data_IF_388696276524
#
_entry.id   IF_388696276524
#
_cell.length_a   1.000
_cell.length_b   1.000
_cell.length_c   1.000
_cell.angle_alpha   90.00
_cell.angle_beta   90.00
_cell.angle_gamma   90.00
#
_symmetry.space_group_name_H-M   'P 1'
#
loop_
_entity.id
_entity.type
_entity.pdbx_description
1 polymer ?
#
# COMPACT_ATOMS: atom_id res chain seq x y z
N UNK A 1 19.23 -0.07 13.56
CA UNK A 1 18.64 1.03 12.90
C UNK A 1 18.22 1.20 11.47
N UNK A 2 16.86 1.03 11.35
CA UNK A 2 16.29 0.56 9.54
C UNK A 2 15.45 1.50 9.48
N UNK A 3 14.23 1.43 10.49
CA UNK A 3 13.19 1.63 10.35
C UNK A 3 12.56 3.54 10.19
N UNK A 4 13.63 4.19 9.61
CA UNK A 4 13.62 6.20 9.59
C UNK A 4 13.52 5.73 7.75
N UNK A 5 12.55 6.54 7.21
CA UNK A 5 12.30 6.71 5.52
C UNK A 5 13.96 7.04 5.10
N UNK A 6 13.50 6.30 3.72
CA UNK A 6 14.91 6.77 2.43
C UNK A 6 14.89 8.18 2.89
N UNK A 7 16.34 8.98 3.07
CA UNK A 7 16.68 10.31 2.86
C UNK A 7 16.34 11.00 1.62
N UNK A 8 15.78 10.39 0.22
CA UNK A 8 15.62 10.73 -0.83
C UNK A 8 13.38 10.42 -1.27
N UNK A 9 13.19 9.85 0.31
CA UNK A 9 11.83 9.75 -0.11
C UNK A 9 11.42 11.83 0.39
N UNK A 10 10.93 12.09 -0.70
CA UNK A 10 9.78 13.34 -0.43
C UNK A 10 8.48 13.19 0.24
N UNK A 11 7.69 13.82 1.17
CA UNK A 11 6.65 13.86 1.92
C UNK A 11 5.96 15.06 1.77
N UNK A 12 5.22 15.52 1.07
CA UNK A 12 4.37 16.56 1.78
C UNK A 12 3.90 16.81 3.33
N UNK A 13 3.55 18.34 3.73
CA UNK A 13 3.48 18.37 5.23
C UNK A 13 2.48 17.42 5.63
N UNK A 14 1.63 17.32 4.93
CA UNK A 14 0.37 16.87 5.62
C UNK A 14 0.32 15.62 5.33
N UNK A 15 1.36 14.34 5.11
CA UNK A 15 1.37 13.29 5.53
C UNK A 15 1.16 12.57 6.49
N UNK A 16 -0.03 11.59 6.12
CA UNK A 16 -0.52 10.90 7.60
C UNK A 16 0.89 9.36 7.60
N UNK A 17 1.90 9.32 8.52
CA UNK A 17 2.39 8.08 9.17
C UNK A 17 1.25 7.16 9.66
N UNK A 18 1.59 6.04 8.87
CA UNK A 18 0.39 4.86 9.30
C UNK A 18 1.79 3.51 9.83
N UNK A 19 2.05 3.89 11.29
CA UNK A 19 2.85 2.38 11.96
C UNK A 19 2.11 0.90 11.83
N UNK A 20 3.14 0.02 11.76
CA UNK A 20 2.41 -1.13 11.66
C UNK A 20 3.43 -2.30 12.03
N UNK A 21 2.89 -3.09 12.98
CA UNK A 21 3.79 -4.60 13.29
C UNK A 21 4.59 -4.00 14.66
N UNK A 22 3.68 -3.56 15.33
CA UNK A 22 3.75 -2.89 16.81
C UNK A 22 3.63 -3.33 17.60
N UNK A 23 2.71 -4.28 17.78
CA UNK A 23 2.52 -5.57 18.58
C UNK A 23 3.33 -6.97 18.66
N UNK A 24 3.61 -7.35 20.03
CA UNK A 24 3.84 -8.97 19.79
C UNK A 24 3.63 -9.92 19.20
N UNK A 25 2.48 -9.32 18.25
CA UNK A 25 1.47 -10.94 17.84
C UNK A 25 0.72 -10.75 16.92
N UNK A 26 1.73 -9.26 16.18
CA UNK A 26 1.14 -8.49 14.87
C UNK A 26 1.92 -8.58 13.86
N UNK A 27 2.25 -9.50 12.40
CA UNK A 27 2.42 -9.97 11.76
C UNK A 27 3.06 -8.70 10.57
N UNK A 28 1.82 -7.50 10.65
CA UNK A 28 2.38 -6.16 10.57
C UNK A 28 2.11 -5.83 9.13
N UNK A 29 1.64 -7.05 8.26
CA UNK A 29 1.81 -7.24 6.55
C UNK A 29 1.06 -6.29 6.09
N UNK A 30 -0.34 -5.51 6.43
CA UNK A 30 -1.10 -5.20 5.70
C UNK A 30 -0.90 -4.18 6.46
N UNK A 31 -1.33 -2.81 5.88
CA UNK A 31 -1.38 -1.07 6.34
C UNK A 31 -2.50 -1.04 7.34
N UNK A 32 -3.79 -1.88 7.19
CA UNK A 32 -4.94 -2.09 8.06
C UNK A 32 -4.85 -2.61 9.24
N UNK A 33 -3.32 -3.13 9.47
CA UNK A 33 -3.25 -3.21 11.24
C UNK A 33 -2.28 -2.24 11.34
N UNK A 34 -2.32 -1.02 10.73
CA UNK A 34 -1.52 -0.36 11.25
C UNK A 34 -2.57 1.16 11.75
N UNK A 35 -1.55 1.69 12.95
CA UNK A 35 -2.13 2.69 13.81
C UNK A 35 -1.12 4.24 13.10
N UNK A 36 -1.75 4.76 13.17
CA UNK A 36 -1.16 6.44 12.70
C UNK A 36 -0.77 6.91 13.97
N UNK A 37 -0.29 8.11 13.81
CA UNK A 37 0.88 8.85 14.80
C UNK A 37 -0.50 9.54 15.91
N UNK A 38 -1.46 9.92 15.73
CA UNK A 38 -2.49 10.44 16.66
C UNK A 38 -3.51 9.37 17.20
N UNK A 39 -2.79 8.06 17.06
CA UNK A 39 -3.64 6.76 17.26
C UNK A 39 -4.89 6.16 16.54
N UNK A 40 -5.81 7.01 15.74
CA UNK A 40 -6.43 6.18 14.69
C UNK A 40 -5.64 4.89 13.89
N UNK A 41 -7.19 3.85 13.75
CA UNK A 41 -6.38 3.12 12.42
C UNK A 41 -6.53 3.63 11.46
N UNK A 42 -6.23 2.87 10.44
CA UNK A 42 -5.86 3.29 8.83
C UNK A 42 -6.86 3.66 7.89
N UNK A 43 -8.04 2.78 8.94
CA UNK A 43 -9.25 2.79 8.27
C UNK A 43 -9.86 3.82 8.39
N UNK A 44 -10.26 4.03 9.88
CA UNK A 44 -10.33 5.49 10.31
C UNK A 44 -10.00 6.92 9.90
N UNK A 45 -9.03 6.74 9.45
CA UNK A 45 -7.89 8.17 8.07
C UNK A 45 -8.74 8.17 7.29
N UNK A 46 -9.16 6.92 6.55
CA UNK A 46 -9.68 7.30 5.23
C UNK A 46 -11.44 7.34 5.14
N UNK A 47 -11.62 6.85 6.17
CA UNK A 47 -13.41 7.41 6.48
C UNK A 47 -13.37 8.33 6.27
N UNK A 48 -12.56 9.52 7.32
CA UNK A 48 -12.75 10.78 7.89
C UNK A 48 -12.85 12.00 6.69
N UNK A 49 -11.12 10.98 6.21
CA UNK A 49 -11.17 12.04 4.54
C UNK A 49 -12.30 11.67 3.32
N UNK A 50 -12.67 10.32 3.82
CA UNK A 50 -13.99 10.55 2.52
C UNK A 50 -13.18 9.79 1.30
N UNK A 51 -12.18 9.04 1.74
CA UNK A 51 -11.48 8.71 0.47
C UNK A 51 -11.92 7.14 -0.05
N UNK A 52 -12.55 6.87 -1.34
CA UNK A 52 -13.14 5.87 -2.22
C UNK A 52 -12.42 4.92 -3.04
N UNK A 53 -11.02 5.40 -3.24
CA UNK A 53 -10.09 4.89 -3.83
C UNK A 53 -8.47 5.24 -3.47
N UNK A 54 -7.65 4.18 -3.75
CA UNK A 54 -6.58 4.65 -3.49
C UNK A 54 -5.69 4.14 -4.39
N UNK A 55 -4.22 4.76 -4.59
CA UNK A 55 -3.12 4.44 -5.88
C UNK A 55 -1.96 4.32 -4.84
N UNK A 56 -1.81 2.93 -5.21
CA UNK A 56 -1.02 2.00 -4.12
C UNK A 56 0.40 1.40 -4.71
N UNK A 57 2.07 2.18 -4.02
CA UNK A 57 3.06 2.06 -4.85
C UNK A 57 3.55 1.62 -3.41
N UNK A 58 5.08 1.25 -3.28
CA UNK A 58 5.77 0.83 -2.20
C UNK A 58 6.81 -0.41 -2.76
N UNK A 59 7.14 -0.99 -1.32
CA UNK A 59 8.05 -1.90 -0.71
C UNK A 59 7.42 -2.95 0.64
N UNK A 60 6.72 -4.27 0.18
CA UNK A 60 7.22 -5.12 -0.87
C UNK A 60 6.17 -5.20 -1.90
N UNK A 61 6.16 -5.45 -2.89
CA UNK A 61 5.13 -6.31 -4.20
C UNK A 61 4.45 -7.21 -3.47
N UNK A 62 5.30 -7.98 -3.40
CA UNK A 62 4.85 -9.58 -2.71
C UNK A 62 3.99 -9.79 -1.57
N UNK A 63 4.59 -8.28 -0.60
CA UNK A 63 4.30 -8.76 1.05
C UNK A 63 2.96 -7.25 1.11
N UNK A 64 4.09 -6.32 2.01
CA UNK A 64 3.28 -5.18 2.16
C UNK A 64 2.34 -4.96 1.20
N UNK A 65 2.14 -4.50 0.24
CA UNK A 65 1.63 -4.10 -1.02
C UNK A 65 0.53 -5.10 -1.18
N UNK A 66 0.78 -5.99 -1.48
CA UNK A 66 -0.07 -7.09 -2.28
C UNK A 66 -1.53 -7.27 -0.81
N UNK A 67 -0.83 -7.55 0.27
CA UNK A 67 -1.76 -7.74 2.00
C UNK A 67 -2.28 -6.40 1.91
N UNK A 68 -1.90 -5.06 1.43
CA UNK A 68 -2.93 -4.03 2.15
C UNK A 68 -3.79 -3.37 0.67
N UNK A 69 -3.25 -3.93 -0.78
CA UNK A 69 -4.46 -3.90 -1.79
C UNK A 69 -5.71 -4.68 -1.47
N UNK A 70 -5.13 -6.00 -1.47
CA UNK A 70 -6.65 -7.56 -0.82
C UNK A 70 -7.34 -6.90 -0.13
N UNK A 71 -6.84 -6.12 1.11
CA UNK A 71 -7.67 -6.06 2.40
C UNK A 71 -8.38 -4.71 2.08
N UNK A 72 -8.01 -3.54 1.09
CA UNK A 72 -8.41 -2.51 0.63
C UNK A 72 -9.88 -2.81 -0.28
N UNK A 73 -9.22 -3.61 -1.18
CA UNK A 73 -10.65 -4.43 -2.00
C UNK A 73 -11.36 -5.04 -1.38
N UNK A 74 -11.05 -5.99 -0.26
CA UNK A 74 -12.70 -6.70 0.47
C UNK A 74 -13.50 -5.63 1.44
N UNK A 75 -12.81 -4.67 1.88
CA UNK A 75 -13.52 -3.34 2.23
C UNK A 75 -14.05 -2.26 1.30
N UNK A 76 -14.17 -2.86 0.10
CA UNK A 76 -14.99 -2.15 -1.12
C UNK A 76 -14.10 -0.85 -1.71
N UNK A 77 -13.35 -0.79 -1.01
CA UNK A 77 -12.06 0.70 -1.11
C UNK A 77 -11.88 0.23 -2.81
N UNK A 78 -11.88 1.14 -4.19
CA UNK A 78 -11.10 0.78 -4.73
C UNK A 78 -9.27 1.21 -4.94
N UNK A 79 -9.23 0.42 -5.80
CA UNK A 79 -7.27 -0.18 -5.86
C UNK A 79 -6.62 0.69 -7.10
N UNK A 80 -5.77 1.18 -7.36
CA UNK A 80 -5.03 1.01 -8.83
C UNK A 80 -3.78 1.19 -8.03
N UNK A 81 -3.35 -0.27 -8.41
CA UNK A 81 -1.72 -0.63 -8.17
C UNK A 81 -0.70 -0.05 -9.24
N UNK A 82 0.37 1.11 -8.94
CA UNK A 82 0.74 1.10 -9.99
C UNK A 82 2.16 0.98 -9.80
N UNK A 83 2.72 -0.09 -11.06
CA UNK A 83 3.50 -0.81 -11.86
C UNK A 83 4.73 -0.13 -11.68
N UNK A 84 5.54 1.45 -11.71
CA UNK A 84 6.08 1.38 -11.86
C UNK A 84 6.68 2.63 -10.74
N UNK A 85 5.65 1.64 -9.66
CA UNK A 85 6.30 2.45 -8.71
C UNK A 85 6.29 1.22 -6.67
N UNK A 86 6.32 0.18 -7.89
CA UNK A 86 6.10 -1.01 -6.76
C UNK A 86 7.47 -2.01 -6.92
N UNK A 87 8.00 -2.98 -6.19
CA UNK A 87 9.21 -3.75 -6.22
C UNK A 87 9.23 -4.68 -5.36
N UNK A 88 9.31 -5.93 -5.51
CA UNK A 88 9.07 -7.41 -4.95
C UNK A 88 10.56 -7.37 -4.00
N UNK A 89 10.26 -8.19 -2.64
CA UNK A 89 11.24 -8.87 -2.34
C UNK A 89 12.07 -10.03 -3.51
N UNK A 90 10.86 -11.11 -3.59
CA UNK A 90 11.66 -12.01 -4.87
C UNK A 90 12.22 -12.73 -4.43
N UNK A 91 12.14 -13.19 -3.04
CA UNK A 91 12.77 -14.64 -2.92
C UNK A 91 12.58 -15.74 -3.42
N UNK A 92 11.48 -15.77 -4.26
CA UNK A 92 11.25 -17.02 -5.33
C UNK A 92 11.39 -15.94 -6.60
N UNK A 93 11.82 -16.81 -7.16
CA UNK A 93 11.86 -16.00 -8.91
C UNK A 93 10.18 -15.87 -9.80
N UNK A 94 10.04 -15.13 -9.73
CA UNK A 94 7.98 -14.36 -10.14
C UNK A 94 7.33 -14.30 -9.04
N UNK A 95 7.57 -14.04 -7.76
CA UNK A 95 7.02 -13.69 -6.72
C UNK A 95 6.12 -12.91 -6.27
N UNK A 96 6.74 -11.27 -7.23
CA UNK A 96 6.27 -10.62 -7.29
C UNK A 96 5.10 -10.32 -8.42
N UNK A 97 5.52 -10.92 -9.38
CA UNK A 97 4.72 -11.07 -10.66
C UNK A 97 3.35 -12.14 -10.42
N UNK A 98 3.61 -13.34 -9.79
CA UNK A 98 2.33 -13.75 -8.79
C UNK A 98 1.43 -13.07 -8.09
N UNK A 99 2.09 -12.03 -7.56
CA UNK A 99 0.69 -11.15 -6.44
C UNK A 99 0.86 -10.14 -7.26
N UNK A 100 1.34 -9.48 -7.94
CA UNK A 100 0.54 -8.63 -9.25
C UNK A 100 -0.90 -9.52 -9.68
N UNK A 101 -0.87 -10.15 -10.15
CA UNK A 101 -2.07 -11.16 -10.38
C UNK A 101 -2.48 -11.43 -9.96
N UNK A 102 -2.39 -11.87 -8.39
CA UNK A 102 -3.40 -11.91 -7.49
C UNK A 102 -4.26 -11.11 -7.39
N UNK A 103 -3.41 -9.71 -7.38
CA UNK A 103 -4.07 -8.44 -6.55
C UNK A 103 -4.98 -7.80 -7.50
N UNK A 104 -4.63 -8.21 -9.60
CA UNK A 104 -5.42 -7.55 -10.47
C UNK A 104 -6.69 -8.69 -10.52
N UNK A 105 -6.51 -9.69 -9.98
CA UNK A 105 -7.78 -10.71 -9.96
C UNK A 105 -8.62 -10.66 -8.99
N UNK A 106 -8.19 -10.39 -7.55
CA UNK A 106 -9.35 -9.65 -6.96
C UNK A 106 -9.68 -8.17 -6.99
N UNK A 107 -9.70 -7.54 -8.07
CA UNK A 107 -9.99 -6.49 -8.72
C UNK A 107 -9.39 -5.07 -8.67
N UNK A 108 -8.22 -5.21 -8.54
CA UNK A 108 -7.03 -4.24 -8.76
C UNK A 108 -7.48 -3.37 -10.36
N UNK A 109 -7.06 -2.06 -10.45
CA UNK A 109 -6.63 -1.91 -12.05
C UNK A 109 -4.90 -1.67 -11.34
N UNK A 110 -4.12 -1.67 -12.70
CA UNK A 110 -3.03 -1.15 -12.83
C UNK A 110 -2.75 0.21 -13.51
N UNK A 111 -1.91 0.69 -13.52
CA UNK A 111 -1.53 1.96 -13.94
C UNK A 111 0.36 1.82 -13.60
N UNK A 112 0.94 3.43 -14.99
CA UNK A 112 2.08 4.05 -14.58
C UNK A 112 1.89 5.33 -14.29
N UNK A 113 2.99 6.15 -13.56
CA UNK A 113 3.10 7.60 -13.86
C UNK A 113 2.60 8.10 -14.86
N UNK A 114 3.09 7.63 -16.25
CA UNK A 114 2.87 7.94 -17.28
C UNK A 114 1.05 7.67 -18.29
N UNK A 115 0.82 6.49 -17.38
CA UNK A 115 -0.66 6.29 -17.98
C UNK A 115 -1.98 7.36 -17.32
N UNK A 116 -1.12 7.63 -15.93
CA UNK A 116 -1.93 8.52 -15.07
C UNK A 116 -2.06 10.11 -15.54
N UNK A 117 -0.90 10.46 -16.13
CA UNK A 117 -0.58 11.91 -16.62
C UNK A 117 -1.21 12.04 -17.63
N UNK A 118 -1.86 10.99 -18.40
CA UNK A 118 -2.53 10.77 -19.65
C UNK A 118 -4.33 11.15 -19.52
N UNK A 119 -4.58 11.07 -18.32
CA UNK A 119 -5.70 10.78 -17.72
C UNK A 119 -6.29 12.25 -17.75
N UNK A 120 -5.87 13.11 -17.87
CA UNK A 120 -6.03 14.95 -17.25
C UNK A 120 -5.70 15.82 -17.99
#
# INVERSE_FOLDING_TARGET
>A
MGARFHPDLRLPEDVIVVSKGIGENEDGFSTFDGIAGDGRDFLGCLREMEVQHLYVGGLATDYCVKYTVLDALKRGIRVTLLLDAVRGVDLMPGDAEGAIREMVTAGAVTATLESLAKEE
#
